data_IF_734512723736
#
_entry.id   IF_734512723736
#
_cell.length_a   1.000
_cell.length_b   1.000
_cell.length_c   1.000
_cell.angle_alpha   90.00
_cell.angle_beta   90.00
_cell.angle_gamma   90.00
#
_symmetry.space_group_name_H-M   'P 1'
#
loop_
_entity.id
_entity.type
_entity.pdbx_description
1 polymer ?
#
# COMPACT_ATOMS: atom_id res chain seq x y z
N UNK A 1 0.01 -4.51 -14.54
CA UNK A 1 -1.24 -3.69 -14.49
C UNK A 1 -1.80 -3.22 -13.59
N UNK A 2 -1.62 -1.91 -13.46
CA UNK A 2 -2.15 -1.57 -12.00
C UNK A 2 -3.44 -1.42 -11.44
N UNK A 3 -3.88 -1.48 -10.30
CA UNK A 3 -4.97 -0.64 -9.79
C UNK A 3 -4.61 0.42 -8.71
N UNK A 4 -5.39 1.38 -8.70
CA UNK A 4 -4.68 2.62 -7.74
C UNK A 4 -6.26 3.00 -6.97
N UNK A 5 -6.29 3.04 -5.71
CA UNK A 5 -7.39 3.35 -4.75
C UNK A 5 -7.14 4.37 -3.57
N UNK A 6 -7.46 5.68 -3.94
CA UNK A 6 -7.85 6.52 -2.68
C UNK A 6 -9.08 6.66 -1.53
N UNK A 7 -8.43 6.87 -0.57
CA UNK A 7 -9.69 7.01 0.86
C UNK A 7 -9.25 8.33 1.55
N UNK A 8 -10.45 8.77 1.59
CA UNK A 8 -10.27 9.98 2.46
C UNK A 8 -9.64 10.12 3.84
N UNK A 9 -9.50 10.83 5.06
CA UNK A 9 -8.77 10.80 6.48
C UNK A 9 -9.92 9.84 7.24
N UNK A 10 -11.45 9.88 6.93
CA UNK A 10 -11.95 8.97 7.58
C UNK A 10 -11.92 7.61 7.27
N UNK A 11 -10.80 6.67 6.15
CA UNK A 11 -10.63 5.49 5.12
C UNK A 11 -11.82 5.43 4.58
N UNK A 12 -12.73 6.43 4.09
CA UNK A 12 -13.48 6.21 2.74
C UNK A 12 -13.19 6.49 1.34
N UNK A 13 -13.90 5.47 0.75
CA UNK A 13 -12.92 5.70 -0.57
C UNK A 13 -13.38 6.51 -1.69
N UNK A 14 -12.52 7.22 -2.00
CA UNK A 14 -13.02 8.71 -2.99
C UNK A 14 -12.60 8.04 -4.38
N UNK A 15 -11.94 7.20 -4.78
CA UNK A 15 -11.57 7.23 -5.85
C UNK A 15 -11.23 5.70 -6.29
N UNK A 16 -11.10 5.38 -7.54
CA UNK A 16 -10.33 4.03 -8.17
C UNK A 16 -10.21 3.90 -9.30
N UNK A 17 -9.24 3.67 -9.80
CA UNK A 17 -8.56 3.47 -11.04
C UNK A 17 -7.55 2.55 -11.50
N UNK A 18 -7.74 1.71 -12.82
CA UNK A 18 -6.76 0.62 -13.11
C UNK A 18 -5.72 1.60 -14.72
N UNK A 19 -4.80 0.94 -14.90
CA UNK A 19 -4.56 1.10 -16.01
C UNK A 19 -4.38 0.51 -16.94
N UNK A 20 -5.86 0.18 -17.27
CA UNK A 20 -5.75 -1.05 -18.41
C UNK A 20 -7.15 -0.56 -18.84
N UNK A 21 -8.02 -0.82 -20.11
CA UNK A 21 -9.20 -0.38 -20.40
C UNK A 21 -10.17 -1.83 -20.38
N UNK A 22 -9.48 -3.07 -20.43
CA UNK A 22 -9.87 -4.13 -19.68
C UNK A 22 -9.26 -4.66 -18.85
N UNK A 23 -9.91 -4.11 -17.43
CA UNK A 23 -9.91 -4.85 -15.90
C UNK A 23 -10.21 -6.17 -15.57
N UNK A 24 -10.74 -7.09 -16.41
CA UNK A 24 -10.61 -8.36 -16.56
C UNK A 24 -9.30 -9.22 -16.80
N UNK A 25 -8.05 -7.84 -17.38
CA UNK A 25 -6.96 -8.75 -17.75
C UNK A 25 -6.20 -8.42 -16.84
N UNK A 26 -6.13 -7.38 -15.39
CA UNK A 26 -5.71 -7.04 -14.25
C UNK A 26 -5.55 -8.72 -13.48
N UNK A 27 -4.97 -8.72 -12.57
CA UNK A 27 -5.12 -9.60 -11.33
C UNK A 27 -6.78 -9.22 -10.43
N UNK A 28 -7.47 -10.28 -10.33
CA UNK A 28 -8.49 -9.53 -9.90
C UNK A 28 -8.46 -9.40 -8.20
N UNK A 29 -7.53 -10.09 -7.65
CA UNK A 29 -7.49 -9.69 -5.74
C UNK A 29 -6.69 -7.78 -5.93
N UNK A 30 -6.08 -7.56 -7.22
CA UNK A 30 -5.33 -6.06 -7.12
C UNK A 30 -6.49 -5.00 -6.59
N UNK A 31 -7.80 -4.94 -6.81
CA UNK A 31 -8.81 -3.45 -7.04
C UNK A 31 -8.82 -3.86 -5.21
N UNK A 32 -9.01 -4.40 -4.88
CA UNK A 32 -9.20 -4.65 -3.62
C UNK A 32 -8.18 -4.82 -2.72
N UNK A 33 -7.19 -5.40 -2.84
CA UNK A 33 -5.75 -5.23 -2.09
C UNK A 33 -5.59 -3.45 -2.70
N UNK A 34 -5.61 -3.00 -3.24
CA UNK A 34 -5.40 -1.65 -3.54
C UNK A 34 -5.79 -0.24 -2.73
N UNK A 35 -7.54 -0.93 -2.53
CA UNK A 35 -8.45 -0.18 -1.28
C UNK A 35 -8.12 -0.65 -0.06
N UNK A 36 -7.53 -1.79 0.76
CA UNK A 36 -7.08 -1.74 1.90
C UNK A 36 -5.58 -1.63 1.61
N UNK A 37 -4.88 -1.22 1.13
CA UNK A 37 -3.29 -0.65 1.40
C UNK A 37 -3.84 0.63 1.30
N UNK A 38 -4.76 1.73 0.61
CA UNK A 38 -4.91 2.97 1.05
C UNK A 38 -5.39 3.56 2.28
N UNK A 39 -6.66 2.14 2.66
CA UNK A 39 -6.82 2.29 4.34
C UNK A 39 -6.07 1.81 5.18
N UNK A 40 -5.08 1.02 4.97
CA UNK A 40 -4.36 0.36 5.97
C UNK A 40 -3.14 1.69 5.91
N UNK A 41 -2.65 2.22 5.14
CA UNK A 41 -1.81 3.93 5.28
C UNK A 41 -2.30 4.86 6.16
N UNK A 42 -3.01 5.16 5.51
CA UNK A 42 -4.50 5.87 6.56
C UNK A 42 -4.41 5.87 7.96
N UNK A 43 -4.65 4.83 8.21
CA UNK A 43 -5.29 4.34 9.23
C UNK A 43 -3.94 3.74 10.90
N UNK A 44 -2.98 3.81 9.72
CA UNK A 44 -1.84 3.79 10.63
C UNK A 44 -0.99 5.10 10.88
N UNK A 45 -1.40 5.79 10.36
CA UNK A 45 -0.18 7.14 10.30
C UNK A 45 -1.67 8.09 11.27
N UNK A 46 -0.44 9.51 11.67
CA UNK A 46 -1.15 9.99 11.82
C UNK A 46 -0.90 11.82 11.35
N UNK A 47 -0.89 12.92 11.86
CA UNK A 47 -0.38 14.13 11.31
C UNK A 47 0.60 14.25 11.18
N UNK A 48 1.46 13.50 12.17
CA UNK A 48 3.37 13.82 12.36
C UNK A 48 3.90 12.80 12.05
N UNK A 49 3.18 11.34 11.86
CA UNK A 49 3.95 10.10 11.95
C UNK A 49 2.96 9.64 10.92
N UNK A 50 3.71 9.96 9.26
CA UNK A 50 3.23 8.71 8.24
C UNK A 50 4.18 7.55 8.29
N UNK A 51 3.42 6.54 8.18
CA UNK A 51 3.95 4.91 7.80
C UNK A 51 3.24 4.28 6.86
N UNK A 52 3.85 4.11 5.91
CA UNK A 52 3.52 3.15 4.85
C UNK A 52 3.01 1.81 5.59
N UNK A 53 2.21 0.99 4.02
CA UNK A 53 2.43 -0.22 4.45
C UNK A 53 3.35 -1.35 4.83
N UNK A 54 4.22 -1.09 3.86
CA UNK A 54 5.86 -1.58 3.61
C UNK A 54 6.13 -1.99 5.11
N UNK A 55 6.29 -0.39 6.01
CA UNK A 55 6.85 -0.27 6.85
C UNK A 55 6.34 -1.20 8.18
N UNK A 56 5.45 -1.68 7.51
CA UNK A 56 4.26 -2.64 8.74
C UNK A 56 4.96 -4.21 8.95
N UNK A 57 5.48 -4.43 7.81
CA UNK A 57 5.69 -5.97 7.25
C UNK A 57 6.32 -6.66 8.44
N UNK A 58 7.62 -6.50 8.51
CA UNK A 58 8.55 -6.84 9.81
C UNK A 58 7.13 -6.93 11.17
N UNK A 59 6.42 -5.79 11.32
CA UNK A 59 5.91 -5.94 12.80
C UNK A 59 4.87 -7.00 13.12
N UNK A 60 4.36 -7.35 11.49
CA UNK A 60 3.04 -8.26 11.17
C UNK A 60 3.38 -9.60 11.42
N UNK A 61 4.64 -9.69 11.58
CA UNK A 61 4.95 -11.82 11.29
C UNK A 61 5.17 -12.04 12.72
N UNK A 62 5.20 -13.65 12.62
CA UNK A 62 4.90 -13.99 14.40
C UNK A 62 6.22 -13.62 15.38
N UNK A 63 5.64 -13.36 16.18
CA UNK A 63 6.57 -13.00 17.57
C UNK A 63 6.40 -11.70 17.78
N UNK A 64 6.24 -10.85 17.04
CA UNK A 64 6.24 -9.29 16.94
C UNK A 64 4.89 -8.63 17.27
N UNK A 65 4.97 -7.39 17.76
CA UNK A 65 3.54 -6.53 17.87
C UNK A 65 2.57 -6.92 17.31
N UNK A 66 2.50 -6.21 15.78
CA UNK A 66 1.14 -6.40 15.02
C UNK A 66 0.43 -7.83 14.44
N UNK A 67 1.44 -8.62 14.76
CA UNK A 67 0.99 -9.70 14.44
C UNK A 67 -0.55 -10.67 14.77
N UNK A 68 -1.13 -11.08 13.39
CA UNK A 68 -2.96 -10.95 13.30
C UNK A 68 -3.92 -9.72 13.58
N UNK A 69 -2.83 -8.22 12.88
CA UNK A 69 -3.50 -7.28 12.78
C UNK A 69 -4.62 -7.45 11.19
N UNK A 70 -3.91 -8.31 10.10
CA UNK A 70 -4.33 -8.57 9.03
C UNK A 70 -6.15 -9.00 9.20
N UNK A 71 -6.08 -9.65 10.61
CA UNK A 71 -7.01 -10.58 10.51
C UNK A 71 -8.20 -9.69 11.71
N UNK A 72 -7.67 -8.89 12.19
CA UNK A 72 -8.26 -7.75 13.02
C UNK A 72 -9.80 -7.02 12.29
N UNK A 73 -9.39 -6.55 10.88
CA UNK A 73 -10.19 -5.76 10.48
C UNK A 73 -10.50 -6.06 8.60
N UNK A 74 -11.44 -7.06 8.70
CA UNK A 74 -12.09 -7.36 7.18
C UNK A 74 -12.07 -6.74 6.39
N UNK A 75 -11.89 -7.04 4.89
CA UNK A 75 -12.54 -6.17 4.30
C UNK A 75 -13.59 -6.40 3.86
N UNK A 76 -15.04 -5.51 3.64
CA UNK A 76 -16.08 -5.46 3.43
C UNK A 76 -16.23 -6.16 1.73
N UNK A 77 -17.26 -7.24 1.80
CA UNK A 77 -17.31 -7.81 0.47
C UNK A 77 -18.45 -6.88 -0.50
N UNK A 78 -19.00 -5.80 -0.07
CA UNK A 78 -19.39 -4.98 -0.43
C UNK A 78 -18.92 -3.98 -1.74
N UNK A 79 -17.24 -3.81 -1.69
CA UNK A 79 -16.43 -2.89 -1.67
C UNK A 79 -15.99 -3.99 -2.78
N UNK A 80 -15.81 -5.09 -3.52
CA UNK A 80 -15.17 -5.77 -4.39
C UNK A 80 -16.25 -5.28 -5.83
N UNK A 81 -14.41 -5.09 -6.43
CA UNK A 81 -15.01 -4.68 -8.14
C UNK A 81 -15.44 -5.97 -8.75
N UNK A 82 -16.50 -6.06 -9.96
CA UNK A 82 -16.60 -6.76 -10.63
C UNK A 82 -15.70 -6.69 -11.98
N UNK A 83 -15.54 -8.24 -12.55
CA UNK A 83 -14.56 -7.16 -14.24
C UNK A 83 -15.64 -6.87 -15.12
N UNK A 84 -16.92 -6.85 -14.68
CA UNK A 84 -18.09 -6.24 -15.53
C UNK A 84 -18.71 -5.13 -14.80
N UNK A 85 -18.35 -4.41 -13.96
CA UNK A 85 -19.04 -3.68 -12.82
C UNK A 85 -18.36 -2.16 -13.10
N UNK A 86 -18.92 -1.73 -12.21
CA UNK A 86 -18.44 -0.43 -12.06
C UNK A 86 -17.11 0.03 -11.39
N UNK A 87 -16.07 0.21 -12.05
CA UNK A 87 -14.58 0.58 -10.69
C UNK A 87 -14.71 1.17 -9.93
N UNK A 88 -14.50 1.57 -8.85
CA UNK A 88 -14.60 2.27 -7.49
C UNK A 88 -16.23 1.21 -6.87
N UNK A 89 -16.30 0.30 -6.69
CA UNK A 89 -17.40 -0.12 -6.01
C UNK A 89 -16.66 -0.09 -4.59
N UNK A 90 -17.79 0.51 -3.00
CA UNK A 90 -17.34 0.82 -2.26
C UNK A 90 -16.96 2.26 -2.16
N UNK A 91 -17.81 2.98 -3.40
CA UNK A 91 -17.36 4.78 -3.54
C UNK A 91 -17.73 5.28 -2.03
N UNK A 92 -17.56 6.11 -0.84
CA UNK A 92 -17.99 6.83 -0.46
C UNK A 92 -18.49 6.10 1.55
N UNK A 93 -17.92 4.43 0.96
CA UNK A 93 -17.86 3.60 2.24
C UNK A 93 -16.22 3.24 2.76
N UNK A 94 -16.18 2.79 4.01
CA UNK A 94 -15.27 2.38 4.36
C UNK A 94 -15.30 1.03 4.37
N UNK A 95 -14.40 0.73 3.22
CA UNK A 95 -14.28 -0.42 2.79
C UNK A 95 -13.21 -1.91 3.44
N UNK A 96 -12.40 -1.06 4.36
CA UNK A 96 -11.47 -1.53 5.68
C UNK A 96 -10.51 -2.34 5.26
N UNK A 97 -10.11 -3.41 5.48
CA UNK A 97 -8.88 -4.32 4.86
C UNK A 97 -7.58 -3.91 5.74
N UNK A 98 -6.60 -5.19 5.87
CA UNK A 98 -5.22 -3.97 6.58
C UNK A 98 -4.17 -5.57 5.51
N UNK A 99 -3.83 -4.42 5.10
CA UNK A 99 -2.53 -5.20 4.32
C UNK A 99 -0.84 -4.31 4.77
N UNK A 100 0.05 -5.42 4.90
CA UNK A 100 1.08 -5.34 5.77
C UNK A 100 2.31 -5.69 4.43
N UNK A 101 2.20 -5.59 3.68
CA UNK A 101 3.58 -5.19 2.60
C UNK A 101 3.02 -3.90 1.55
N UNK A 102 4.23 -3.49 1.07
CA UNK A 102 4.22 -2.58 0.10
C UNK A 102 3.05 -2.17 -0.83
N UNK A 103 3.05 -0.81 -1.32
CA UNK A 103 1.79 -0.14 -2.07
C UNK A 103 1.10 0.84 -1.82
N UNK A 104 0.90 0.94 -0.22
CA UNK A 104 -0.25 1.63 0.70
C UNK A 104 1.11 3.13 0.75
N UNK A 105 0.52 4.06 1.01
CA UNK A 105 1.23 5.73 1.49
C UNK A 105 0.10 5.94 1.93
N UNK A 106 0.02 7.16 3.40
CA UNK A 106 -0.20 8.30 3.55
C UNK A 106 -0.41 9.35 2.55
N UNK A 107 -0.96 10.38 2.74
CA UNK A 107 -1.38 11.22 2.19
C UNK A 107 -1.69 12.75 2.50
N UNK A 108 -0.87 13.69 2.48
CA UNK A 108 -0.70 15.15 3.37
C UNK A 108 -1.01 15.90 2.42
N UNK A 109 -1.76 16.83 2.99
CA UNK A 109 -1.91 18.58 2.85
C UNK A 109 -0.95 19.38 4.00
N UNK A 110 0.11 19.85 3.42
CA UNK A 110 1.09 20.31 4.76
C UNK A 110 1.44 19.47 5.77
N UNK A 111 1.01 19.84 6.68
CA UNK A 111 1.31 18.77 7.88
C UNK A 111 0.25 17.92 8.18
N UNK A 112 -1.33 18.10 7.51
CA UNK A 112 -2.26 17.52 7.62
C UNK A 112 -2.48 16.16 7.04
N UNK A 113 -2.49 15.00 7.31
CA UNK A 113 -3.02 13.65 6.68
C UNK A 113 -4.43 14.00 6.32
N UNK A 114 -4.39 13.83 5.08
CA UNK A 114 -5.87 13.19 4.17
C UNK A 114 -6.14 12.40 3.69
N UNK A 115 -5.81 11.17 3.74
CA UNK A 115 -6.21 9.94 3.39
C UNK A 115 -4.76 9.49 3.00
N UNK A 116 -5.13 8.01 2.31
CA UNK A 116 -4.20 7.01 1.88
C UNK A 116 -4.56 6.59 0.59
N UNK A 117 -3.20 6.53 -0.06
CA UNK A 117 -3.71 5.75 -1.52
C UNK A 117 -2.90 4.51 -1.66
N UNK A 118 -3.54 3.62 -2.55
CA UNK A 118 -3.05 2.01 -2.06
C UNK A 118 -3.13 2.03 -4.12
N UNK A 119 -1.77 1.63 -4.42
CA UNK A 119 -1.49 0.48 -5.91
C UNK A 119 -1.00 -0.73 -5.67
N UNK A 120 -1.73 -2.35 -6.40
CA UNK A 120 -1.28 -3.17 -6.22
C UNK A 120 -1.35 -3.82 -7.92
N UNK A 121 -0.88 -4.53 -8.48
CA UNK A 121 -1.12 -5.36 -9.59
C UNK A 121 0.42 -5.99 -10.23
N UNK A 122 1.47 -5.64 -9.12
CA UNK A 122 2.60 -5.93 -9.16
C UNK A 122 2.98 -6.80 -8.14
N UNK A 123 4.65 -6.90 -7.63
CA UNK A 123 5.31 -6.97 -6.57
C UNK A 123 5.25 -5.78 -5.61
N UNK A 124 5.09 -6.11 -4.09
CA UNK A 124 4.72 -5.34 -3.41
C UNK A 124 5.59 -3.93 -3.15
N UNK A 125 7.12 -4.58 -4.11
CA UNK A 125 8.14 -2.92 -3.64
C UNK A 125 7.53 -2.57 -4.88
N UNK A 126 7.07 -3.01 -6.01
CA UNK A 126 7.00 -2.41 -7.79
C UNK A 126 5.51 -1.46 -7.50
N UNK A 127 4.57 -1.75 -6.71
CA UNK A 127 3.60 -1.11 -6.10
C UNK A 127 4.18 -0.09 -5.12
N UNK A 128 4.79 -0.19 -4.27
CA UNK A 128 5.24 0.89 -3.25
C UNK A 128 5.99 1.86 -3.84
N UNK A 129 6.79 1.66 -4.80
CA UNK A 129 7.42 3.12 -5.83
C UNK A 129 6.40 3.43 -6.43
N UNK A 130 5.29 2.50 -7.46
CA UNK A 130 4.22 3.04 -7.86
C UNK A 130 3.28 4.41 -7.30
N UNK A 131 3.07 3.78 -5.63
CA UNK A 131 2.27 4.74 -4.90
C UNK A 131 2.91 5.81 -4.33
N UNK A 132 4.09 5.73 -3.96
CA UNK A 132 5.33 7.02 -3.68
C UNK A 132 5.10 7.83 -4.78
N UNK A 133 5.39 7.28 -6.49
CA UNK A 133 5.49 8.59 -7.14
C UNK A 133 3.97 9.43 -7.57
N UNK A 134 3.19 8.55 -7.74
CA UNK A 134 1.59 9.00 -7.60
C UNK A 134 1.62 10.13 -6.76
N UNK A 135 1.96 9.98 -4.99
CA UNK A 135 1.57 10.81 -4.15
C UNK A 135 2.79 12.05 -4.59
N UNK A 136 4.01 11.81 -4.68
CA UNK A 136 4.72 12.87 -5.13
C UNK A 136 4.31 13.90 -6.20
N UNK A 137 3.57 13.44 -7.31
CA UNK A 137 3.20 14.02 -8.60
C UNK A 137 2.00 14.85 -8.11
N UNK A 138 1.18 14.15 -7.13
CA UNK A 138 0.13 14.96 -6.92
C UNK A 138 0.25 15.67 -5.43
N UNK A 139 1.79 16.13 -4.88
CA UNK A 139 2.27 17.41 -4.33
C UNK A 139 1.39 16.87 -2.94
N UNK A 140 1.51 15.20 -2.30
CA UNK A 140 0.38 15.41 -1.20
C UNK A 140 1.95 14.28 -0.47
N UNK A 141 2.58 14.80 -0.54
CA UNK A 141 3.88 14.05 0.36
C UNK A 141 4.07 14.53 1.79
N UNK A 142 4.41 13.53 3.13
CA UNK A 142 4.55 14.23 4.21
C UNK A 142 5.79 15.63 3.94
N UNK A 143 5.53 16.41 5.19
CA UNK A 143 5.90 18.00 5.31
C UNK A 143 7.65 17.22 5.48
N UNK A 144 7.85 15.77 6.22
CA UNK A 144 9.20 15.54 6.22
C UNK A 144 10.19 15.11 5.14
N UNK A 145 9.29 15.06 3.67
CA UNK A 145 9.95 14.69 2.05
C UNK A 145 9.03 13.28 1.76
N UNK A 146 9.37 13.15 0.65
CA UNK A 146 8.54 11.66 0.07
C UNK A 146 9.11 10.89 0.35
N UNK A 147 10.30 10.51 1.47
CA UNK A 147 11.28 9.02 1.54
C UNK A 147 11.05 9.07 3.24
N UNK A 148 10.28 9.44 3.90
CA UNK A 148 10.20 9.48 5.01
C UNK A 148 9.67 8.00 5.72
N UNK A 149 8.49 7.85 5.28
CA UNK A 149 8.29 6.58 4.76
C UNK A 149 8.33 5.68 3.99
N UNK A 150 9.68 6.06 3.40
CA UNK A 150 9.82 4.65 1.98
C UNK A 150 10.09 3.32 2.66
N UNK A 151 10.16 2.23 1.89
CA UNK A 151 10.54 1.01 2.02
C UNK A 151 11.99 0.40 2.58
N UNK A 152 12.18 0.16 3.34
CA UNK A 152 13.11 -0.72 3.26
C UNK A 152 13.65 -1.75 3.55
N UNK A 153 14.34 -2.03 3.56
CA UNK A 153 15.33 -3.87 3.25
C UNK A 153 16.23 -4.03 4.30
N UNK A 154 16.39 -5.18 5.05
CA UNK A 154 17.55 -5.36 5.43
C UNK A 154 18.62 -5.63 5.56
N UNK A 155 18.70 -5.86 4.13
CA UNK A 155 19.97 -6.07 3.57
C UNK A 155 20.80 -4.95 2.62
N UNK A 156 19.97 -3.84 2.45
CA UNK A 156 20.40 -2.90 2.24
C UNK A 156 20.28 -1.70 2.90
N UNK A 157 19.45 -1.62 3.72
CA UNK A 157 19.39 -0.68 4.75
C UNK A 157 19.61 -0.68 6.27
N UNK A 158 19.74 -2.24 6.51
CA UNK A 158 20.47 -2.53 7.83
C UNK A 158 18.86 -3.11 8.63
N UNK A 159 19.66 -3.69 9.70
CA UNK A 159 18.32 -4.25 10.35
C UNK A 159 17.07 -3.39 10.81
N UNK A 160 16.03 -3.48 11.02
CA UNK A 160 15.23 -2.73 11.50
C UNK A 160 13.80 -3.50 11.54
N UNK A 161 12.87 -2.76 12.83
CA UNK A 161 11.50 -3.39 12.87
C UNK A 161 10.72 -2.82 11.83
N UNK A 162 11.16 -2.66 10.75
CA UNK A 162 10.05 -1.32 9.78
C UNK A 162 10.39 -1.98 7.80
N UNK A 163 11.83 -3.00 8.16
CA UNK A 163 11.91 -3.52 7.14
C UNK A 163 11.32 -4.14 6.27
N UNK A 164 10.86 -4.45 5.22
CA UNK A 164 10.61 -5.15 3.93
C UNK A 164 11.41 -6.31 3.25
N UNK A 165 11.15 -7.36 3.32
CA UNK A 165 11.69 -8.19 2.07
C UNK A 165 11.99 -7.34 0.96
N UNK A 166 13.13 -7.87 0.18
CA UNK A 166 13.67 -7.66 -1.06
C UNK A 166 12.31 -8.63 -1.90
N UNK A 167 11.57 -8.31 -2.74
CA UNK A 167 10.60 -8.72 -3.82
C UNK A 167 11.52 -9.38 -5.21
N UNK A 168 10.84 -9.89 -5.94
CA UNK A 168 11.42 -10.50 -6.91
C UNK A 168 11.99 -9.17 -7.47
N UNK A 169 13.48 -9.11 -8.56
CA UNK A 169 13.47 -7.75 -9.03
C UNK A 169 13.33 -6.74 -8.53
N UNK A 170 13.97 -6.36 -7.42
CA UNK A 170 13.81 -5.10 -6.67
C UNK A 170 14.56 -3.85 -7.17
N UNK A 171 13.49 -2.93 -7.36
CA UNK A 171 14.32 -1.91 -7.68
C UNK A 171 13.76 -0.43 -6.79
N UNK A 172 14.96 0.57 -6.31
CA UNK A 172 13.94 1.57 -5.13
C UNK A 172 14.87 2.55 -5.97
N UNK A 173 14.16 4.01 -6.00
CA UNK A 173 15.04 5.07 -6.76
C UNK A 173 15.84 5.22 -8.26
N UNK A 174 15.12 3.91 -9.22
CA UNK A 174 16.04 3.86 -10.43
C UNK A 174 17.14 2.98 -10.19
N UNK A 175 17.53 2.33 -9.13
CA UNK A 175 18.82 1.53 -8.64
C UNK A 175 17.98 0.44 -8.52
N UNK A 176 18.29 -1.20 -8.94
CA UNK A 176 18.18 -2.34 -8.46
C UNK A 176 19.08 -2.65 -7.36
N UNK A 177 18.35 -3.29 -6.44
CA UNK A 177 19.15 -3.64 -5.12
C UNK A 177 18.69 -5.32 -5.10
N UNK A 178 18.32 -6.25 -5.66
CA UNK A 178 18.63 -7.44 -5.51
C UNK A 178 17.78 -7.98 -5.72
N UNK A 179 17.13 -9.39 -5.85
CA UNK A 179 15.78 -10.20 -5.77
C UNK A 179 15.43 -10.87 -4.52
N UNK A 180 13.81 -11.29 -4.35
CA UNK A 180 13.14 -12.33 -3.74
C UNK A 180 14.45 -13.50 -3.56
N UNK A 181 15.01 -13.84 -3.01
CA UNK A 181 15.57 -15.24 -3.31
C UNK A 181 14.42 -16.14 -2.63
N UNK A 182 14.10 -17.04 -3.23
CA UNK A 182 13.09 -18.28 -2.28
C UNK A 182 13.67 -18.45 -1.00
N UNK A 183 12.45 -18.31 -0.08
CA UNK A 183 12.75 -18.63 1.47
C UNK A 183 12.85 -19.90 1.61
N UNK A 184 14.38 -20.59 1.93
CA UNK A 184 14.82 -21.87 2.12
C UNK A 184 13.67 -21.86 3.30
N UNK A 185 12.47 -22.96 3.08
CA UNK A 185 11.76 -23.66 3.79
C UNK A 185 10.15 -22.85 4.61
N UNK A 186 9.30 -22.56 3.34
CA UNK A 186 8.39 -22.54 3.38
C UNK A 186 7.92 -23.75 3.53
#
# INVERSE_FOLDING_TARGET
MEWVAVVNRRGEVCAAAVSTDEPASSWQGSAAIAKAKAYTANAFSTDTQPVSTARLYTLAQPGHSLYGAANANPFDPQCLDTPSGAIAAGKGHVCGGTIVFGGGVPLYKGKTRVGGLGASGDTACADHEIAKRIRHLANLDPEKGEFVDDITFSSADGPSAFTHPLCANTWRNGKKLGDETPAAGY
#
